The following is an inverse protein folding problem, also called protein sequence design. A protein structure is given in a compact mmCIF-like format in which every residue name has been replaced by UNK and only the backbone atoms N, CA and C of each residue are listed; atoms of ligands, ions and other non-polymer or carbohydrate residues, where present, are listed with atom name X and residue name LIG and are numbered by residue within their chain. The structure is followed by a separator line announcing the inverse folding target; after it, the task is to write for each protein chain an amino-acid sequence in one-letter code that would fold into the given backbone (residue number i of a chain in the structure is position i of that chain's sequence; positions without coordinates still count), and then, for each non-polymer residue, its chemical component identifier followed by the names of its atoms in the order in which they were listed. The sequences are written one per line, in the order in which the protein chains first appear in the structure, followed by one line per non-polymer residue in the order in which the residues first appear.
data_IF_052801519652
#
_entry.id   IF_052801519652
#
_cell.length_a   1.000
_cell.length_b   1.000
_cell.length_c   1.000
_cell.angle_alpha   90.00
_cell.angle_beta   90.00
_cell.angle_gamma   90.00
#
_symmetry.space_group_name_H-M   'P 1'
#
loop_
_entity.id
_entity.type
_entity.pdbx_description
1 polymer ?
#
# COMPACT_ATOMS: atom_id res chain seq x y z
N UNK A 1 -62.57 -8.95 -28.30
CA UNK A 1 -61.32 -7.92 -28.78
C UNK A 1 -60.95 -6.93 -27.89
N UNK A 2 -61.34 -5.33 -28.49
CA UNK A 2 -61.35 -4.34 -28.06
C UNK A 2 -61.40 -3.99 -26.66
N UNK A 3 -62.71 -4.50 -25.94
CA UNK A 3 -63.26 -4.34 -24.85
C UNK A 3 -62.05 -5.01 -23.71
N UNK A 4 -61.65 -6.17 -24.05
CA UNK A 4 -60.57 -7.28 -23.17
C UNK A 4 -59.17 -6.52 -23.25
N UNK A 5 -58.66 -5.76 -24.18
CA UNK A 5 -57.60 -5.18 -24.41
C UNK A 5 -57.62 -4.35 -23.56
N UNK A 6 -58.70 -3.49 -23.47
CA UNK A 6 -59.21 -2.17 -22.64
C UNK A 6 -59.07 -2.78 -21.21
N UNK A 7 -59.71 -3.61 -20.91
CA UNK A 7 -59.99 -3.76 -19.53
C UNK A 7 -58.36 -4.57 -19.05
N UNK A 8 -57.91 -5.70 -19.88
CA UNK A 8 -56.45 -5.88 -19.70
C UNK A 8 -55.45 -4.30 -19.17
N UNK A 9 -55.59 -3.66 -19.94
CA UNK A 9 -54.46 -2.64 -19.92
C UNK A 9 -55.04 -1.58 -18.13
N UNK A 10 -56.36 -1.55 -17.89
CA UNK A 10 -57.22 -1.06 -17.13
C UNK A 10 -56.52 -1.72 -15.38
N UNK A 11 -56.49 -3.43 -15.68
CA UNK A 11 -55.68 -3.68 -14.50
C UNK A 11 -54.45 -3.37 -14.33
N UNK A 12 -53.75 -3.83 -15.34
CA UNK A 12 -52.32 -3.14 -15.76
C UNK A 12 -51.67 -1.82 -15.00
N UNK A 13 -52.51 -1.76 -15.39
CA UNK A 13 -52.67 0.32 -14.98
C UNK A 13 -52.40 0.31 -13.30
N UNK A 14 -53.66 -0.01 -12.93
CA UNK A 14 -53.72 -0.04 -11.23
C UNK A 14 -52.96 -1.42 -10.82
N UNK A 15 -52.35 -2.06 -11.11
CA UNK A 15 -51.05 -2.64 -10.47
C UNK A 15 -50.19 -1.69 -10.47
N UNK A 16 -49.30 -1.34 -11.81
CA UNK A 16 -48.18 -0.09 -11.52
C UNK A 16 -48.75 0.86 -10.84
N UNK A 17 -49.41 1.26 -10.76
CA UNK A 17 -50.19 2.69 -9.78
C UNK A 17 -50.10 2.11 -7.93
N UNK A 18 -50.45 0.99 -7.78
CA UNK A 18 -49.99 0.40 -6.55
C UNK A 18 -48.52 0.02 -6.28
N UNK A 19 -48.12 -0.93 -7.13
CA UNK A 19 -46.47 -0.97 -7.03
C UNK A 19 -45.85 0.32 -6.93
N UNK A 20 -46.20 1.73 -7.53
CA UNK A 20 -45.38 2.97 -7.35
C UNK A 20 -45.53 3.52 -6.03
N UNK A 21 -46.66 3.51 -5.41
CA UNK A 21 -47.28 3.26 -4.36
C UNK A 21 -46.60 3.07 -2.71
N UNK A 22 -46.45 1.94 -3.39
CA UNK A 22 -45.40 1.01 -2.59
C UNK A 22 -43.88 1.38 -2.23
N UNK A 23 -44.10 1.75 -3.56
CA UNK A 23 -42.07 1.59 -4.21
C UNK A 23 -41.93 3.42 -3.23
N UNK A 24 -43.08 4.60 -2.90
CA UNK A 24 -42.62 5.59 -2.84
C UNK A 24 -42.78 5.47 -1.21
N UNK A 25 -43.79 5.06 -0.85
CA UNK A 25 -43.70 4.87 0.73
C UNK A 25 -42.38 4.93 1.47
N UNK A 26 -42.58 5.87 2.06
CA UNK A 26 -40.62 6.51 3.05
C UNK A 26 -39.71 6.57 2.01
N UNK A 27 -39.92 6.93 0.68
CA UNK A 27 -38.84 7.39 -0.36
C UNK A 27 -39.45 8.66 -1.05
N UNK A 28 -40.44 9.60 -0.25
CA UNK A 28 -41.14 11.10 -0.65
C UNK A 28 -39.84 11.53 -0.87
N UNK A 29 -40.20 12.22 -1.98
CA UNK A 29 -39.44 13.66 -2.16
C UNK A 29 -39.85 14.55 -0.81
N UNK A 30 -38.48 14.90 -0.10
CA UNK A 30 -38.50 15.77 0.81
C UNK A 30 -37.36 16.53 0.85
N UNK A 31 -37.07 17.41 1.18
CA UNK A 31 -35.92 18.58 1.35
C UNK A 31 -34.65 17.83 2.41
N UNK A 32 -35.74 16.82 3.43
CA UNK A 32 -34.20 16.12 3.97
C UNK A 32 -33.80 14.93 3.63
N UNK A 33 -35.04 14.01 2.59
CA UNK A 33 -34.38 12.94 1.73
C UNK A 33 -33.25 13.24 0.95
N UNK A 34 -33.42 14.65 0.18
CA UNK A 34 -32.71 15.51 -0.81
C UNK A 34 -31.36 15.62 -0.21
N UNK A 35 -31.05 16.31 1.13
CA UNK A 35 -29.95 16.85 1.97
C UNK A 35 -29.19 15.37 2.20
N UNK A 36 -30.16 14.12 2.85
CA UNK A 36 -29.13 12.82 2.97
C UNK A 36 -28.66 12.26 1.98
N UNK A 37 -29.01 11.94 0.85
CA UNK A 37 -28.54 12.35 -0.19
C UNK A 37 -27.24 12.42 -0.78
N UNK A 38 -27.73 13.75 -0.16
CA UNK A 38 -26.19 14.85 -0.99
C UNK A 38 -24.89 14.86 -0.02
N UNK A 39 -25.33 14.39 1.27
CA UNK A 39 -24.76 13.97 2.08
C UNK A 39 -23.82 12.45 2.44
N UNK A 40 -24.50 11.80 1.33
CA UNK A 40 -24.18 10.70 1.74
C UNK A 40 -23.43 10.06 0.64
N UNK A 41 -23.75 11.06 -0.70
CA UNK A 41 -22.57 11.32 -2.07
C UNK A 41 -21.38 11.80 -1.56
N UNK A 42 -21.30 12.90 -0.67
CA UNK A 42 -20.41 13.83 -0.57
C UNK A 42 -19.29 12.77 1.04
N UNK A 43 -20.13 11.89 1.19
CA UNK A 43 -18.92 10.76 2.34
C UNK A 43 -19.01 9.51 1.87
N UNK A 44 -19.46 9.21 0.39
CA UNK A 44 -19.22 8.19 -0.37
C UNK A 44 -17.35 8.69 -1.38
N UNK A 45 -17.67 9.96 -1.84
CA UNK A 45 -16.51 10.56 -2.05
C UNK A 45 -15.47 10.80 -1.48
N UNK A 46 -15.78 11.42 -0.01
CA UNK A 46 -14.81 11.02 0.71
C UNK A 46 -14.28 9.92 1.18
N UNK A 47 -14.50 9.00 1.27
CA UNK A 47 -13.95 7.52 2.01
C UNK A 47 -13.27 6.86 0.50
N UNK A 48 -13.31 7.31 -0.61
CA UNK A 48 -12.81 6.71 -2.05
C UNK A 48 -11.67 7.43 -1.88
N UNK A 49 -11.70 8.51 -1.55
CA UNK A 49 -10.25 9.64 -1.36
C UNK A 49 -9.44 9.25 -0.59
N UNK A 50 -9.89 8.94 0.82
CA UNK A 50 -9.31 8.29 2.16
C UNK A 50 -8.43 7.00 1.60
N UNK A 51 -9.42 6.03 1.37
CA UNK A 51 -9.22 4.93 0.66
C UNK A 51 -8.01 4.84 -0.04
N UNK A 52 -8.02 5.52 -1.03
CA UNK A 52 -6.85 5.65 -2.51
C UNK A 52 -5.37 6.01 -1.64
N UNK A 53 -5.43 7.05 -0.58
CA UNK A 53 -4.88 7.68 0.14
C UNK A 53 -3.79 6.84 0.93
N UNK A 54 -4.98 6.08 1.90
CA UNK A 54 -4.25 4.89 2.84
C UNK A 54 -3.57 3.93 1.84
N UNK A 55 -3.62 3.35 0.80
CA UNK A 55 -3.23 2.65 -0.03
C UNK A 55 -1.92 3.37 -0.81
N UNK A 56 -1.60 4.30 -1.01
CA UNK A 56 -0.25 4.93 -0.91
C UNK A 56 1.06 4.94 0.05
N UNK A 57 0.30 4.79 1.47
CA UNK A 57 0.87 5.00 2.47
C UNK A 57 0.90 3.23 2.97
N UNK A 58 0.18 2.05 2.47
CA UNK A 58 0.46 0.59 2.55
C UNK A 58 1.75 0.09 2.97
N UNK A 59 2.60 0.44 1.63
CA UNK A 59 4.39 0.18 2.13
C UNK A 59 4.94 0.62 3.08
N UNK A 60 3.82 2.08 3.98
CA UNK A 60 5.18 2.64 5.01
C UNK A 60 4.28 1.84 6.48
N UNK A 61 4.16 0.76 6.53
CA UNK A 61 3.37 0.37 7.80
C UNK A 61 4.85 0.26 9.02
N UNK A 62 4.59 1.00 10.07
CA UNK A 62 5.69 1.25 11.17
C UNK A 62 6.47 0.20 11.58
N UNK A 63 5.33 -0.82 11.73
CA UNK A 63 6.15 -1.93 12.19
C UNK A 63 6.80 -3.01 11.29
N UNK A 64 6.80 -2.78 9.83
CA UNK A 64 7.49 -3.63 8.71
C UNK A 64 8.79 -2.79 8.67
N UNK A 65 8.64 -1.43 8.64
CA UNK A 65 9.94 -0.22 8.59
C UNK A 65 10.40 -0.57 9.77
N UNK A 66 10.48 -0.91 10.90
CA UNK A 66 11.13 -1.01 12.07
C UNK A 66 11.91 -2.24 12.01
N UNK A 67 10.93 -3.16 11.70
CA UNK A 67 11.73 -4.67 12.04
C UNK A 67 12.72 -4.47 10.44
N UNK A 68 12.46 -3.83 8.80
CA UNK A 68 13.59 -3.49 8.29
C UNK A 68 14.82 -2.81 8.70
N UNK A 69 14.91 -1.86 9.33
CA UNK A 69 15.58 -1.17 10.34
C UNK A 69 16.66 -1.71 11.06
N UNK A 70 16.08 -2.61 11.87
CA UNK A 70 16.56 -3.35 12.56
C UNK A 70 17.51 -5.02 11.86
N UNK A 71 17.01 -5.37 10.88
CA UNK A 71 17.63 -6.05 10.02
C UNK A 71 18.92 -5.55 9.53
N UNK A 72 18.66 -4.45 8.50
CA UNK A 72 19.43 -3.38 7.98
C UNK A 72 20.45 -3.40 8.69
N UNK A 73 20.59 -2.77 10.10
CA UNK A 73 21.80 -2.19 11.25
C UNK A 73 22.43 -3.90 11.61
N UNK A 74 21.35 -4.65 11.74
CA UNK A 74 22.38 -5.70 11.99
C UNK A 74 22.93 -6.36 10.88
N UNK A 75 22.63 -6.36 9.93
CA UNK A 75 23.54 -6.55 8.72
C UNK A 75 24.85 -5.42 8.07
N UNK A 76 24.68 -4.36 8.24
CA UNK A 76 25.82 -3.22 8.32
C UNK A 76 26.64 -3.92 10.00
N UNK A 77 26.61 -3.75 10.61
CA UNK A 77 27.57 -3.90 12.23
C UNK A 77 27.95 -5.47 11.62
N UNK A 78 27.43 -6.42 11.03
CA UNK A 78 28.11 -7.63 10.83
C UNK A 78 28.89 -7.45 9.49
N UNK A 79 28.61 -6.79 8.35
CA UNK A 79 29.33 -6.04 7.11
C UNK A 79 30.78 -5.44 7.84
N UNK A 80 30.65 -4.43 8.29
CA UNK A 80 31.47 -3.34 9.27
C UNK A 80 32.89 -4.55 9.86
N UNK A 81 32.12 -5.66 10.47
CA UNK A 81 32.78 -6.65 11.38
C UNK A 81 33.67 -7.37 10.75
N UNK A 82 33.40 -7.72 9.50
CA UNK A 82 33.74 -8.76 8.61
C UNK A 82 35.21 -7.58 7.49
N UNK A 83 34.70 -7.08 7.68
CA UNK A 83 35.57 -5.61 6.68
C UNK A 83 36.83 -5.34 7.59
N UNK A 84 36.93 -5.07 8.97
CA UNK A 84 37.65 -4.63 10.13
C UNK A 84 38.17 -5.99 10.39
N UNK A 85 37.76 -7.21 10.46
CA UNK A 85 38.80 -8.66 10.44
C UNK A 85 39.41 -8.18 9.19
N UNK A 86 39.12 -8.42 7.70
CA UNK A 86 40.03 -8.24 6.83
C UNK A 86 40.82 -7.69 6.65
N UNK A 87 40.88 -6.10 7.24
CA UNK A 87 42.08 -5.12 7.57
C UNK A 87 42.99 -5.63 8.54
N UNK A 88 42.53 -6.24 9.89
CA UNK A 88 43.70 -6.61 10.39
C UNK A 88 44.41 -7.76 9.87
N UNK A 89 43.78 -8.85 9.34
CA UNK A 89 44.06 -9.97 8.58
C UNK A 89 45.78 -9.31 7.41
N UNK A 90 44.71 -8.63 6.69
CA UNK A 90 45.61 -7.56 6.07
C UNK A 90 46.68 -7.11 6.22
N UNK A 91 46.86 -6.10 7.47
CA UNK A 91 48.05 -5.92 8.08
C UNK A 91 48.54 -6.90 8.45
N UNK A 92 48.75 -7.84 9.42
CA UNK A 92 49.44 -8.28 9.67
C UNK A 92 50.17 -9.90 8.92
N UNK A 93 49.67 -10.04 7.36
CA UNK A 93 49.92 -10.29 6.40
C UNK A 93 51.27 -9.70 5.58
N UNK A 94 50.77 -8.31 5.61
CA UNK A 94 51.82 -7.33 5.38
C UNK A 94 53.28 -7.22 6.26
N UNK A 95 53.00 -7.16 7.31
CA UNK A 95 54.11 -6.96 8.73
C UNK A 95 54.68 -8.10 8.97
N UNK A 96 54.25 -9.72 8.51
CA UNK A 96 54.50 -10.50 9.18
C UNK A 96 55.43 -11.35 7.82
N UNK A 97 54.70 -10.92 6.67
CA UNK A 97 55.22 -12.07 5.32
C UNK A 97 55.70 -11.18 4.14
N UNK A 98 55.97 -9.47 4.72
CA UNK A 98 56.28 -8.50 3.97
C UNK A 98 55.35 -8.52 2.37
N UNK A 99 54.07 -9.07 2.40
CA UNK A 99 54.04 -8.62 1.30
C UNK A 99 53.09 -7.35 1.31
N UNK A 100 52.54 -6.95 -0.55
CA UNK A 100 52.85 -5.75 -0.49
C UNK A 100 51.12 -5.29 -0.47
N UNK A 101 50.28 -4.18 0.17
CA UNK A 101 49.01 -4.01 0.11
C UNK A 101 48.00 -4.45 -1.19
N UNK A 102 48.37 -4.01 -2.05
CA UNK A 102 48.08 -3.94 -3.35
C UNK A 102 48.05 -5.36 -4.26
N UNK A 103 49.25 -6.11 -3.93
CA UNK A 103 49.07 -7.73 -4.33
C UNK A 103 47.73 -8.62 -3.37
N UNK A 104 47.97 -8.24 -1.92
CA UNK A 104 46.90 -8.95 -1.09
C UNK A 104 45.74 -8.86 -1.53
N UNK A 105 45.40 -7.18 -2.14
CA UNK A 105 44.08 -6.66 -2.28
C UNK A 105 43.45 -7.74 -3.82
N UNK A 106 44.42 -6.99 -4.71
CA UNK A 106 44.50 -7.79 -6.03
C UNK A 106 44.51 -9.75 -5.64
N UNK A 107 44.85 -10.64 -4.98
CA UNK A 107 44.85 -11.84 -5.01
C UNK A 107 43.55 -12.18 -4.28
N UNK A 108 42.99 -11.05 -3.55
CA UNK A 108 41.49 -11.69 -2.68
C UNK A 108 40.31 -10.78 -3.71
N UNK A 109 40.80 -10.48 -4.73
CA UNK A 109 40.11 -9.28 -5.25
C UNK A 109 38.95 -8.20 -4.71
N UNK A 110 39.69 -7.81 -3.70
CA UNK A 110 39.37 -6.84 -2.85
C UNK A 110 39.91 -5.45 -3.64
N UNK A 111 38.70 -4.76 -3.43
CA UNK A 111 38.63 -3.59 -4.67
C UNK A 111 39.48 -2.30 -3.38
N UNK A 112 39.73 -1.49 -4.10
CA UNK A 112 40.86 -0.35 -3.32
C UNK A 112 39.85 1.02 -2.75
N UNK A 113 38.47 0.95 -3.21
CA UNK A 113 37.61 1.60 -2.37
C UNK A 113 36.95 1.26 -1.51
N UNK A 114 37.04 0.04 -0.78
CA UNK A 114 36.20 -0.70 0.52
C UNK A 114 36.85 -0.34 1.97
N UNK A 115 35.44 -0.05 1.95
CA UNK A 115 35.33 0.48 3.66
C UNK A 115 34.67 0.15 4.28
N UNK A 116 34.47 0.67 5.83
CA UNK A 116 33.30 0.34 6.88
C UNK A 116 32.20 1.24 6.11
N UNK A 117 31.13 0.99 6.55
CA UNK A 117 29.51 1.45 6.24
C UNK A 117 29.32 2.43 7.16
N UNK A 118 28.99 4.06 6.97
CA UNK A 118 28.60 4.69 7.42
C UNK A 118 27.65 4.57 8.34
#
# INVERSE_FOLDING_TARGET
MLREELQRLEVANTEMETSIQQATSGREDSNQRRELIAKLAEAEALDMELQKELKQYSDSDPTMLAAQRKYSTVAKDAANRWTENIFVFQSYCVDKFHLDRQEFNRNFNISDDMDTLP
#
